data_IF_041203002433
#
_entry.id   IF_041203002433
#
_cell.length_a   1.000
_cell.length_b   1.000
_cell.length_c   1.000
_cell.angle_alpha   90.00
_cell.angle_beta   90.00
_cell.angle_gamma   90.00
#
_symmetry.space_group_name_H-M   'P 1'
#
loop_
_entity.id
_entity.type
_entity.pdbx_description
1 polymer ?
#
# COMPACT_ATOMS: atom_id res chain seq x y z
N UNK A 1 8.54 -12.22 0.48
CA UNK A 1 7.08 -11.49 -0.26
C UNK A 1 7.69 -11.50 -1.67
N UNK A 2 6.40 -11.97 -2.67
CA UNK A 2 6.15 -12.18 -4.19
C UNK A 2 6.42 -10.77 -4.75
N UNK A 3 6.65 -11.00 -5.92
CA UNK A 3 6.42 -9.76 -6.66
C UNK A 3 5.01 -9.45 -7.03
N UNK A 4 4.07 -10.24 -6.66
CA UNK A 4 2.64 -10.13 -6.66
C UNK A 4 1.95 -9.48 -5.37
N UNK A 5 2.94 -9.84 -4.59
CA UNK A 5 2.21 -9.55 -2.64
C UNK A 5 2.90 -7.57 -3.08
N UNK A 6 4.14 -7.35 -3.40
CA UNK A 6 4.29 -6.62 -3.32
C UNK A 6 3.53 -5.39 -4.40
N UNK A 7 2.89 -5.91 -5.48
CA UNK A 7 2.00 -5.10 -6.19
C UNK A 7 0.75 -4.53 -5.67
N UNK A 8 0.18 -5.77 -4.71
CA UNK A 8 -1.25 -5.50 -3.93
C UNK A 8 -0.51 -4.30 -2.73
N UNK A 9 0.53 -4.32 -2.35
CA UNK A 9 1.12 -3.32 -1.24
C UNK A 9 1.01 -1.87 -2.06
N UNK A 10 1.38 -1.97 -3.30
CA UNK A 10 2.15 -0.51 -3.89
C UNK A 10 0.38 0.33 -4.14
N UNK A 11 -0.27 -1.06 -4.74
CA UNK A 11 -1.63 -0.40 -5.01
C UNK A 11 -2.56 0.00 -4.01
N UNK A 12 -2.69 -1.00 -2.84
CA UNK A 12 -3.19 0.30 -1.49
C UNK A 12 -2.92 1.40 -1.46
N UNK A 13 -1.47 0.86 -1.42
CA UNK A 13 -0.56 2.65 -0.37
C UNK A 13 -1.25 3.69 -1.56
N UNK A 14 -1.06 3.21 -2.90
CA UNK A 14 -1.44 4.25 -3.42
C UNK A 14 -2.81 5.01 -3.92
N UNK A 15 -3.46 4.16 -3.41
CA UNK A 15 -5.04 4.01 -3.82
C UNK A 15 -5.68 4.76 -2.33
N UNK A 16 -5.15 4.07 -1.07
CA UNK A 16 -5.76 4.59 0.54
C UNK A 16 -7.17 3.67 0.32
N UNK A 17 -7.12 2.66 0.11
CA UNK A 17 -8.50 2.16 -0.28
C UNK A 17 -8.47 0.42 -0.68
N UNK A 18 -8.53 -0.48 0.70
CA UNK A 18 -8.86 -1.72 -0.07
C UNK A 18 -9.89 -2.18 -0.86
N UNK A 19 -10.64 -1.93 -0.56
CA UNK A 19 -12.11 -2.01 -1.50
C UNK A 19 -11.63 -1.49 -3.08
N UNK A 20 -11.13 -0.21 -3.13
CA UNK A 20 -11.18 0.11 -4.41
C UNK A 20 -10.01 -0.71 -4.98
N UNK A 21 -8.90 -0.77 -4.23
CA UNK A 21 -8.01 -1.49 -4.89
C UNK A 21 -7.73 -2.84 -5.44
N UNK A 22 -9.05 -3.75 -4.43
CA UNK A 22 -9.22 -4.77 -4.93
C UNK A 22 -10.20 -5.11 -6.12
N UNK A 23 -10.74 -3.72 -6.75
CA UNK A 23 -11.68 -3.54 -7.74
C UNK A 23 -10.30 -3.47 -9.10
N UNK A 24 -9.58 -2.59 -8.64
CA UNK A 24 -8.69 -2.48 -10.04
C UNK A 24 -7.78 -3.30 -10.40
N UNK A 25 -7.39 -4.19 -8.94
CA UNK A 25 -6.58 -5.26 -9.03
C UNK A 25 -7.13 -6.72 -9.75
N UNK A 26 -8.82 -6.52 -9.75
CA UNK A 26 -9.72 -7.62 -10.47
C UNK A 26 -9.67 -8.96 -8.88
N UNK A 27 -9.58 -8.67 -8.27
CA UNK A 27 -9.54 -9.59 -7.08
C UNK A 27 -10.76 -9.20 -5.61
N UNK A 28 -11.01 -10.32 -4.81
CA UNK A 28 -11.59 -9.93 -4.15
C UNK A 28 -10.89 -9.28 -3.01
N UNK A 29 -12.08 -8.42 -2.00
CA UNK A 29 -11.38 -8.17 -0.97
C UNK A 29 -10.94 -8.66 -0.43
N UNK A 30 -11.42 -9.70 0.18
CA UNK A 30 -10.77 -11.03 1.33
C UNK A 30 -9.86 -11.42 0.78
N UNK A 31 -9.61 -11.56 -0.73
CA UNK A 31 -8.03 -12.26 -1.29
C UNK A 31 -7.07 -10.85 -0.84
N UNK A 32 -7.33 -9.96 -1.35
CA UNK A 32 -6.26 -8.76 -1.35
C UNK A 32 -5.83 -8.63 0.48
N UNK A 33 -6.81 -8.49 1.69
CA UNK A 33 -6.39 -8.55 2.75
C UNK A 33 -5.62 -9.58 3.31
N UNK A 34 -5.87 -11.28 2.71
CA UNK A 34 -5.47 -11.94 3.10
C UNK A 34 -3.78 -12.04 2.73
N UNK A 35 -3.50 -11.60 1.64
CA UNK A 35 -2.31 -11.15 1.15
C UNK A 35 -1.74 -10.45 1.79
N UNK A 36 -1.95 -9.05 1.89
CA UNK A 36 -2.25 -8.15 2.81
C UNK A 36 -1.10 -8.99 4.33
N UNK A 37 -1.98 -9.67 4.88
CA UNK A 37 -1.92 -9.87 6.13
C UNK A 37 -0.74 -10.91 5.99
N UNK A 38 -0.31 -11.63 5.37
CA UNK A 38 0.39 -12.63 4.79
C UNK A 38 1.71 -11.83 4.48
N UNK A 39 1.94 -10.74 4.09
CA UNK A 39 2.94 -9.96 3.49
C UNK A 39 3.31 -9.82 5.22
N UNK A 40 2.27 -8.69 6.03
CA UNK A 40 2.76 -8.54 7.34
C UNK A 40 3.76 -9.45 7.85
N UNK A 41 2.69 -10.48 7.90
CA UNK A 41 3.57 -11.38 9.19
C UNK A 41 5.07 -12.27 8.79
N UNK A 42 4.80 -11.99 6.98
CA UNK A 42 5.95 -13.14 7.11
C UNK A 42 7.65 -11.46 6.91
N UNK A 43 6.63 -10.33 7.05
CA UNK A 43 7.84 -9.07 7.08
C UNK A 43 8.19 -8.64 8.57
N UNK A 44 7.37 -8.98 9.50
CA UNK A 44 7.16 -8.63 11.22
C UNK A 44 6.62 -7.71 11.52
N UNK A 45 6.20 -6.66 10.67
CA UNK A 45 5.69 -5.44 10.45
C UNK A 45 4.35 -5.36 10.45
N UNK A 46 3.79 -4.12 10.77
CA UNK A 46 2.27 -3.38 10.38
C UNK A 46 2.73 -2.80 8.79
N UNK A 47 2.45 -2.84 8.39
CA UNK A 47 2.28 -1.99 6.96
C UNK A 47 1.45 -1.36 6.57
N UNK A 48 -0.12 -1.44 7.00
CA UNK A 48 -1.12 -0.83 7.04
C UNK A 48 -1.71 -0.39 8.31
N UNK A 49 -1.96 0.97 8.43
CA UNK A 49 -2.94 1.24 9.39
C UNK A 49 -4.33 1.32 9.15
N UNK A 50 -5.30 0.94 9.59
CA UNK A 50 -6.68 0.82 8.92
C UNK A 50 -7.45 1.89 9.97
N UNK A 51 -8.55 2.73 9.44
CA UNK A 51 -9.27 3.65 10.10
C UNK A 51 -10.64 3.66 9.62
N UNK A 52 -11.27 4.35 9.68
CA UNK A 52 -12.56 4.91 9.03
C UNK A 52 -12.09 5.56 7.73
N UNK A 53 -11.68 6.23 7.93
CA UNK A 53 -11.42 7.18 6.41
C UNK A 53 -10.79 6.61 5.25
N UNK A 54 -10.42 5.12 5.83
CA UNK A 54 -9.46 4.53 4.53
C UNK A 54 -8.14 3.48 5.11
N UNK A 55 -6.86 3.69 4.35
CA UNK A 55 -6.05 2.95 5.09
C UNK A 55 -4.83 3.89 4.58
N UNK A 56 -3.62 3.42 5.09
CA UNK A 56 -2.62 4.27 5.29
C UNK A 56 -1.69 3.55 5.92
N UNK A 57 -0.65 3.81 5.44
CA UNK A 57 0.84 3.16 5.46
C UNK A 57 1.53 3.66 7.45
N UNK A 58 1.72 2.62 7.91
CA UNK A 58 2.73 2.68 8.95
C UNK A 58 3.99 3.60 8.70
N UNK A 59 4.65 4.15 9.86
CA UNK A 59 5.97 4.56 9.67
C UNK A 59 6.63 3.56 9.15
N UNK A 60 6.74 2.00 9.60
CA UNK A 60 7.47 0.94 9.29
C UNK A 60 7.15 0.76 8.11
N UNK A 61 6.02 0.34 7.80
CA UNK A 61 5.57 0.22 6.38
C UNK A 61 6.10 1.35 5.18
N UNK A 62 5.81 2.72 5.22
CA UNK A 62 6.74 3.83 5.04
C UNK A 62 8.12 3.62 4.29
N UNK A 63 8.54 3.27 5.45
CA UNK A 63 10.38 3.18 5.96
C UNK A 63 10.53 2.10 4.75
N UNK A 64 10.24 0.40 5.01
CA UNK A 64 9.87 -0.48 4.42
C UNK A 64 9.72 -0.45 2.95
N UNK A 65 9.18 0.58 2.24
CA UNK A 65 7.95 0.48 0.94
C UNK A 65 8.62 1.80 0.21
N UNK A 66 9.37 2.69 0.79
CA UNK A 66 9.35 3.91 0.39
C UNK A 66 10.25 4.41 -0.96
N UNK A 67 10.85 3.74 -1.21
CA UNK A 67 12.02 3.98 -2.11
C UNK A 67 10.68 2.83 -3.38
N UNK A 68 10.31 2.13 -3.34
CA UNK A 68 9.77 1.23 -4.47
C UNK A 68 8.50 2.72 -4.67
N UNK A 69 7.42 3.09 -3.83
CA UNK A 69 6.77 3.89 -4.11
C UNK A 69 6.89 5.09 -4.59
N UNK A 70 8.45 5.52 -4.63
CA UNK A 70 8.72 6.80 -5.10
C UNK A 70 9.32 6.43 -6.16
N UNK A 71 9.70 5.40 -6.74
CA UNK A 71 9.81 4.56 -8.29
C UNK A 71 8.38 4.55 -8.83
N UNK A 72 7.52 3.74 -7.99
CA UNK A 72 6.51 3.83 -9.05
C UNK A 72 5.54 5.08 -9.67
N UNK A 73 5.53 6.15 -8.26
CA UNK A 73 5.71 7.83 -8.75
C UNK A 73 6.35 8.17 -9.52
N UNK A 74 7.62 7.88 -10.07
CA UNK A 74 8.01 8.77 -10.84
C UNK A 74 8.16 8.07 -12.44
N UNK A 75 7.63 7.11 -12.43
CA UNK A 75 7.55 6.48 -13.47
C UNK A 75 5.86 6.45 -13.57
N UNK A 76 5.21 6.56 -13.73
CA UNK A 76 3.96 6.58 -13.42
C UNK A 76 3.62 7.96 -14.37
N UNK A 77 4.66 8.57 -14.08
CA UNK A 77 4.77 10.60 -14.85
C UNK A 77 3.26 11.34 -14.67
N UNK A 78 2.62 10.96 -14.16
CA UNK A 78 0.98 11.76 -13.84
C UNK A 78 1.23 12.44 -12.61
N UNK A 79 1.77 12.56 -11.58
CA UNK A 79 1.47 12.62 -10.38
C UNK A 79 0.55 13.02 -9.39
N UNK A 80 -0.34 11.92 -10.03
CA UNK A 80 -1.17 11.89 -9.52
C UNK A 80 -1.47 10.53 -8.33
N UNK A 81 0.05 10.35 -7.53
CA UNK A 81 0.05 10.01 -6.98
C UNK A 81 0.38 10.66 -5.54
N UNK A 82 0.37 12.10 -5.72
CA UNK A 82 0.66 12.68 -4.67
C UNK A 82 -0.06 12.46 -3.42
N UNK A 83 -0.97 11.88 -3.87
CA UNK A 83 -1.65 11.75 -2.41
C UNK A 83 -1.61 9.89 -2.10
N UNK A 84 -0.69 9.45 -1.72
CA UNK A 84 -0.33 8.48 -1.26
C UNK A 84 -0.18 8.46 0.53
N UNK A 85 -0.84 7.88 0.95
CA UNK A 85 -1.59 8.29 2.33
C UNK A 85 -0.49 7.42 3.85
N UNK A 86 0.15 7.75 4.44
CA UNK A 86 0.79 7.50 5.71
C UNK A 86 0.41 8.26 6.94
N UNK A 87 0.84 7.36 7.65
CA UNK A 87 -0.03 7.69 8.81
C UNK A 87 0.71 9.05 9.53
N UNK A 88 1.88 9.24 9.84
CA UNK A 88 2.68 9.76 10.56
C UNK A 88 2.72 11.26 9.43
N UNK A 89 2.64 11.52 8.25
CA UNK A 89 2.56 12.68 7.48
C UNK A 89 4.06 13.20 7.32
N UNK A 90 4.86 12.07 7.43
CA UNK A 90 6.67 12.75 7.86
C UNK A 90 7.23 12.47 6.93
N UNK A 91 7.02 11.92 5.13
CA UNK A 91 7.31 12.04 4.40
C UNK A 91 7.16 12.09 3.15
N UNK A 92 7.44 12.76 2.11
CA UNK A 92 6.82 13.54 1.33
C UNK A 92 7.35 12.73 -0.41
#
# INVERSE_FOLDING_TARGET
MTVQQLKYILKVAEVGSITEAAKMLFISQPSLSNSIKETEKEAGITIFHRSRTGITLTKDGAEQFSDLLRYKRLYSGTGKYSGIKYRNKLWI
#
